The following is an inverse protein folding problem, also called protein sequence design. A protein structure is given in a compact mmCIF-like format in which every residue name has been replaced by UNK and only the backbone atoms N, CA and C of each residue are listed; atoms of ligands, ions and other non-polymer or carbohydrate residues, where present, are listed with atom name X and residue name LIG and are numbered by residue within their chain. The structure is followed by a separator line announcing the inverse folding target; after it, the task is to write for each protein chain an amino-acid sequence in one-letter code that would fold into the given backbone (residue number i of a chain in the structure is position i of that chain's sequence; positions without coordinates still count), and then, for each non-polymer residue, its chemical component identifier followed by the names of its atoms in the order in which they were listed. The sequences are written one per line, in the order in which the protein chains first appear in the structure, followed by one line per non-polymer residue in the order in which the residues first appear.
data_IF_531424872269
#
_entry.id   IF_531424872269
#
_cell.length_a   1.000
_cell.length_b   1.000
_cell.length_c   1.000
_cell.angle_alpha   90.00
_cell.angle_beta   90.00
_cell.angle_gamma   90.00
#
_symmetry.space_group_name_H-M   'P 1'
#
loop_
_entity.id
_entity.type
_entity.pdbx_description
1 polymer ?
#
# COMPACT_ATOMS: atom_id res chain seq x y z
N UNK A 1 5.39 -9.51 4.62
CA UNK A 1 6.47 -8.48 4.71
C UNK A 1 6.29 -7.37 3.72
N UNK A 2 5.54 -7.45 2.49
CA UNK A 2 5.51 -6.82 1.45
C UNK A 2 4.64 -5.32 1.91
N UNK A 3 3.22 -5.79 2.53
CA UNK A 3 2.70 -4.52 3.63
C UNK A 3 3.22 -3.94 4.79
N UNK A 4 4.17 -4.56 5.21
CA UNK A 4 4.88 -3.74 6.44
C UNK A 4 5.97 -3.02 5.70
N UNK A 5 6.53 -3.61 4.64
CA UNK A 5 7.60 -2.22 4.06
C UNK A 5 6.27 -1.10 3.32
N UNK A 6 5.24 -1.55 3.03
CA UNK A 6 4.52 -0.36 2.64
C UNK A 6 3.66 0.92 4.30
N UNK A 7 4.08 0.15 4.98
CA UNK A 7 3.37 0.76 6.54
C UNK A 7 5.35 1.61 6.46
N UNK A 8 5.92 0.97 6.67
CA UNK A 8 7.24 1.62 6.70
C UNK A 8 7.69 2.51 5.59
N UNK A 9 7.30 2.38 4.46
CA UNK A 9 6.94 3.79 3.84
C UNK A 9 6.18 5.09 3.60
N UNK A 10 4.99 4.84 4.30
CA UNK A 10 4.22 5.78 4.62
C UNK A 10 4.54 6.35 6.42
N UNK A 11 4.69 5.55 6.95
CA UNK A 11 5.74 6.38 8.19
C UNK A 11 7.13 7.12 7.94
N UNK A 12 7.94 6.67 6.94
CA UNK A 12 9.12 7.86 6.46
C UNK A 12 8.16 8.92 5.81
N UNK A 13 7.48 8.72 4.85
CA UNK A 13 6.44 9.30 4.12
C UNK A 13 6.25 11.05 5.31
N UNK A 14 5.50 10.52 6.44
CA UNK A 14 4.79 11.25 7.83
C UNK A 14 6.07 11.86 8.43
N UNK A 15 6.98 11.15 8.89
CA UNK A 15 8.18 11.67 9.38
C UNK A 15 8.74 13.36 8.32
N UNK A 16 9.04 12.61 6.85
CA UNK A 16 9.78 13.79 6.38
C UNK A 16 8.83 14.82 6.24
N UNK A 17 7.62 14.73 5.89
CA UNK A 17 6.24 15.91 6.15
C UNK A 17 6.33 17.14 7.65
N UNK A 18 6.53 15.64 8.26
CA UNK A 18 7.32 16.89 9.91
C UNK A 18 7.99 17.62 10.10
N UNK A 19 9.11 16.59 9.58
CA UNK A 19 10.40 17.63 9.67
C UNK A 19 10.08 19.01 8.53
N UNK A 20 10.09 19.05 7.32
CA UNK A 20 9.60 20.07 6.36
C UNK A 20 8.13 20.82 7.47
N UNK A 21 7.25 20.55 7.81
CA UNK A 21 6.42 21.72 7.88
C UNK A 21 6.89 22.25 9.61
N UNK A 22 7.60 21.33 10.55
CA UNK A 22 8.09 21.89 11.29
C UNK A 22 9.49 22.41 11.70
N UNK A 23 9.98 22.66 10.16
CA UNK A 23 11.24 23.46 10.37
C UNK A 23 11.02 24.68 9.50
N UNK A 24 9.82 25.10 8.49
CA UNK A 24 9.42 26.07 7.63
C UNK A 24 8.25 26.45 8.96
N UNK A 25 7.34 26.00 10.29
CA UNK A 25 6.87 26.46 10.95
C UNK A 25 8.13 27.58 12.06
N UNK A 26 8.98 26.95 12.62
CA UNK A 26 9.85 27.64 13.13
C UNK A 26 11.10 28.51 12.53
N UNK A 27 11.11 28.31 11.15
CA UNK A 27 11.66 30.03 10.29
C UNK A 27 10.92 31.19 9.99
N UNK A 28 9.02 30.70 9.84
CA UNK A 28 8.41 31.38 10.19
C UNK A 28 7.79 32.25 11.56
N UNK A 29 8.35 31.70 12.74
CA UNK A 29 7.91 32.22 14.18
C UNK A 29 9.17 32.96 14.30
N UNK A 30 10.52 32.41 14.12
CA UNK A 30 11.70 33.43 14.33
C UNK A 30 11.81 34.53 13.81
N UNK A 31 12.16 35.83 14.78
CA UNK A 31 12.05 36.87 14.07
C UNK A 31 13.90 37.25 12.99
N UNK A 32 13.61 36.63 12.08
CA UNK A 32 14.84 36.64 11.18
C UNK A 32 13.86 37.91 9.87
N UNK A 33 14.94 38.37 9.32
CA UNK A 33 14.28 39.34 7.79
C UNK A 33 13.78 38.50 6.80
N UNK A 34 12.86 38.58 6.10
CA UNK A 34 12.27 38.57 5.43
C UNK A 34 13.06 37.26 3.94
N UNK A 35 14.01 37.48 3.77
CA UNK A 35 14.87 37.07 3.31
C UNK A 35 15.53 35.37 3.42
N UNK A 36 15.82 35.69 4.97
CA UNK A 36 15.94 34.41 6.04
C UNK A 36 15.16 33.56 6.06
N UNK A 37 14.10 33.91 6.13
CA UNK A 37 12.73 32.39 6.50
C UNK A 37 12.93 31.48 6.00
N UNK A 38 13.81 31.65 4.31
CA UNK A 38 13.97 30.36 3.60
C UNK A 38 14.24 29.51 3.87
N UNK A 39 14.01 28.02 3.62
CA UNK A 39 14.39 26.76 4.04
C UNK A 39 16.12 26.71 3.54
N UNK A 40 16.88 26.07 4.45
CA UNK A 40 18.15 25.22 3.74
C UNK A 40 17.78 24.27 2.92
N UNK A 41 18.73 24.44 2.04
CA UNK A 41 19.03 23.12 0.97
C UNK A 41 19.19 22.17 1.74
N UNK A 42 20.08 21.60 2.68
CA UNK A 42 20.12 20.61 2.75
C UNK A 42 18.98 19.96 3.85
N UNK A 43 18.38 20.41 4.34
CA UNK A 43 16.61 20.28 5.14
C UNK A 43 16.11 19.98 4.04
N UNK A 44 15.62 20.60 2.77
CA UNK A 44 14.98 20.28 1.60
C UNK A 44 15.39 19.17 0.60
N UNK A 45 16.39 18.81 0.70
CA UNK A 45 17.03 17.71 0.02
C UNK A 45 16.12 16.65 0.69
N UNK A 46 16.62 16.53 2.47
CA UNK A 46 16.90 15.32 3.32
C UNK A 46 14.72 15.20 3.66
N UNK A 47 14.20 16.13 3.78
CA UNK A 47 12.76 16.28 4.31
C UNK A 47 12.20 15.48 2.58
N UNK A 48 12.36 16.21 1.64
CA UNK A 48 11.86 16.18 0.36
C UNK A 48 12.14 14.37 -0.46
N UNK A 49 13.04 14.03 -0.48
CA UNK A 49 13.75 12.42 -0.32
C UNK A 49 13.12 11.49 0.44
N UNK A 50 12.53 12.10 1.92
CA UNK A 50 12.12 10.90 2.35
C UNK A 50 10.47 10.77 2.22
N UNK A 51 9.54 12.07 1.82
CA UNK A 51 8.46 11.93 1.61
C UNK A 51 8.61 11.48 -0.04
N UNK A 52 9.15 11.66 -0.66
CA UNK A 52 8.92 11.25 -2.06
C UNK A 52 9.06 9.82 -2.06
N UNK A 53 10.67 9.17 -1.44
CA UNK A 53 10.64 7.55 -1.31
C UNK A 53 9.65 6.81 -0.91
N UNK A 54 8.52 7.53 0.24
CA UNK A 54 7.98 7.11 1.16
C UNK A 54 6.93 6.83 0.08
N UNK A 55 6.41 8.12 -0.82
CA UNK A 55 5.06 7.67 -1.67
C UNK A 55 5.17 6.86 -3.09
N UNK A 56 6.62 6.98 -3.42
CA UNK A 56 7.02 6.17 -4.53
C UNK A 56 7.14 4.37 -3.97
N UNK A 57 7.51 4.24 -2.91
CA UNK A 57 7.82 3.19 -2.36
C UNK A 57 6.53 2.21 -1.77
N UNK A 58 5.12 3.25 -1.66
CA UNK A 58 4.26 2.52 -1.36
C UNK A 58 3.59 2.12 -2.51
N UNK A 59 3.79 2.93 -3.25
CA UNK A 59 2.72 3.26 -4.72
C UNK A 59 3.33 1.96 -5.29
N UNK A 60 4.27 1.36 -5.38
CA UNK A 60 4.55 -0.08 -6.02
C UNK A 60 4.04 -0.90 -5.16
N UNK A 61 3.57 -0.98 -3.82
CA UNK A 61 3.47 -1.93 -3.36
C UNK A 61 1.86 -2.79 -4.06
N UNK A 62 0.91 -2.21 -4.47
CA UNK A 62 0.24 -2.87 -5.15
C UNK A 62 0.57 -3.71 -6.43
N UNK A 63 1.89 -3.24 -6.99
CA UNK A 63 2.06 -3.82 -8.28
C UNK A 63 2.97 -4.95 -7.88
N UNK A 64 3.72 -4.74 -6.53
CA UNK A 64 4.70 -6.08 -6.03
C UNK A 64 3.83 -7.43 -5.42
N UNK A 65 2.55 -6.67 -4.47
CA UNK A 65 1.63 -8.09 -4.48
C UNK A 65 1.20 -8.51 -5.44
N UNK A 66 0.75 -7.56 -6.88
CA UNK A 66 0.21 -8.70 -7.73
C UNK A 66 0.98 -9.36 -8.79
N UNK A 67 2.75 -9.43 -8.22
CA UNK A 67 3.31 -10.17 -8.57
C UNK A 67 3.56 -11.72 -7.88
N UNK A 68 3.68 -10.85 -6.62
CA UNK A 68 3.69 -12.34 -5.70
C UNK A 68 2.65 -13.33 -5.82
N UNK A 69 1.59 -12.32 -5.89
CA UNK A 69 0.17 -13.06 -5.95
C UNK A 69 0.38 -14.18 -7.24
N UNK A 70 0.71 -13.77 -8.41
CA UNK A 70 0.79 -14.53 -10.15
C UNK A 70 1.70 -15.74 -9.57
N UNK A 71 3.09 -15.43 -9.08
CA UNK A 71 4.03 -16.31 -8.47
C UNK A 71 3.24 -17.66 -8.08
N UNK A 72 3.07 -17.34 -6.60
CA UNK A 72 2.11 -18.03 -5.45
C UNK A 72 0.96 -18.87 -6.47
N UNK A 73 -0.04 -18.63 -7.60
CA UNK A 73 -0.44 -19.24 -7.73
C UNK A 73 -0.02 -20.25 -9.24
N UNK A 74 0.80 -19.31 -9.71
CA UNK A 74 1.20 -20.43 -11.09
C UNK A 74 2.77 -21.27 -10.69
N UNK A 75 2.68 -20.58 -9.90
CA UNK A 75 4.57 -21.62 -9.27
C UNK A 75 4.65 -21.94 -8.09
N UNK A 76 2.92 -22.38 -7.49
CA UNK A 76 2.62 -23.05 -6.19
C UNK A 76 3.72 -23.85 -5.36
N UNK A 77 3.76 -25.18 -6.18
CA UNK A 77 5.03 -26.12 -5.58
C UNK A 77 6.56 -25.27 -5.41
N UNK A 78 6.69 -25.07 -6.13
CA UNK A 78 7.92 -24.06 -5.97
C UNK A 78 8.04 -22.91 -4.87
N UNK A 79 7.22 -22.28 -4.86
CA UNK A 79 6.86 -21.24 -4.21
C UNK A 79 6.54 -21.64 -2.64
N UNK A 80 6.00 -22.41 -2.53
CA UNK A 80 6.21 -23.19 -0.98
C UNK A 80 7.47 -23.56 -0.29
N UNK A 81 8.14 -24.41 -1.08
CA UNK A 81 9.37 -24.22 -0.37
C UNK A 81 10.57 -22.92 -0.29
N UNK A 82 9.95 -22.39 -1.19
CA UNK A 82 10.79 -20.81 -1.45
C UNK A 82 9.95 -19.68 -0.75
N UNK A 83 9.12 -19.21 -0.04
CA UNK A 83 8.27 -18.19 -0.06
C UNK A 83 8.99 -17.15 0.45
N UNK A 84 9.85 -17.45 1.91
CA UNK A 84 10.58 -16.50 2.52
C UNK A 84 11.67 -15.92 1.27
N UNK A 85 12.29 -15.96 0.30
CA UNK A 85 13.39 -15.74 -0.47
C UNK A 85 12.72 -14.87 -1.48
N UNK A 86 11.50 -15.58 -1.97
CA UNK A 86 10.89 -14.80 -3.29
C UNK A 86 10.35 -13.30 -2.33
N UNK A 87 9.84 -13.96 -1.56
CA UNK A 87 9.22 -12.35 -0.68
C UNK A 87 10.42 -10.92 -0.42
N UNK A 88 11.15 -11.93 -0.10
CA UNK A 88 12.83 -10.80 0.26
C UNK A 88 13.53 -10.04 -0.76
N UNK A 89 13.69 -10.70 -1.98
CA UNK A 89 13.75 -10.23 -3.16
C UNK A 89 12.90 -9.37 -3.82
N UNK A 90 11.24 -9.56 -3.61
CA UNK A 90 10.21 -8.54 -4.11
C UNK A 90 10.47 -7.49 -3.66
N UNK A 91 10.43 -7.26 -2.14
CA UNK A 91 11.12 -6.17 -1.07
C UNK A 91 12.01 -5.57 -1.31
N UNK A 92 13.01 -6.21 -1.77
CA UNK A 92 14.78 -5.34 -2.14
C UNK A 92 14.31 -4.65 -3.49
N UNK A 93 14.00 -5.38 -4.18
CA UNK A 93 13.69 -4.54 -5.56
C UNK A 93 12.48 -3.71 -5.53
N UNK A 94 11.39 -3.30 -4.78
CA UNK A 94 10.62 -2.37 -4.21
C UNK A 94 11.35 -1.17 -4.05
N UNK A 95 12.35 -1.02 -2.80
CA UNK A 95 13.21 -0.11 -2.38
C UNK A 95 14.15 0.38 -3.28
N UNK A 96 14.91 -0.63 -4.13
CA UNK A 96 15.74 -0.22 -4.86
C UNK A 96 15.10 0.40 -6.17
N UNK A 97 13.95 0.10 -6.72
CA UNK A 97 13.03 1.17 -7.59
C UNK A 97 12.52 1.83 -7.69
N UNK A 98 12.00 2.31 -5.91
CA UNK A 98 11.81 3.38 -5.26
C UNK A 98 13.16 4.38 -5.16
N UNK A 99 14.25 3.65 -4.99
CA UNK A 99 15.15 4.71 -4.63
C UNK A 99 16.15 5.31 -5.89
N UNK A 100 15.67 4.61 -7.07
CA UNK A 100 16.35 4.74 -8.42
C UNK A 100 15.21 6.13 -9.07
N UNK A 101 14.10 5.95 -8.76
CA UNK A 101 13.38 6.67 -9.19
C UNK A 101 13.07 8.51 -8.45
N UNK A 102 13.57 8.38 -7.44
CA UNK A 102 14.01 9.33 -6.95
C UNK A 102 15.44 10.11 -7.07
N UNK A 103 16.29 8.89 -7.18
CA UNK A 103 17.91 9.82 -7.80
C UNK A 103 17.27 10.41 -8.90
N UNK A 104 16.89 9.61 -9.87
CA UNK A 104 16.58 9.99 -11.33
C UNK A 104 16.09 11.44 -11.35
N UNK A 105 14.93 11.78 -10.48
CA UNK A 105 13.97 13.07 -10.29
C UNK A 105 14.80 14.13 -9.71
N UNK A 106 16.15 14.00 -9.10
CA UNK A 106 16.67 14.80 -8.27
C UNK A 106 18.58 15.19 -9.40
N UNK A 107 18.11 14.43 -9.95
CA UNK A 107 19.72 14.04 -10.59
C UNK A 107 19.75 15.18 -11.94
N UNK A 108 19.14 16.68 -11.94
CA UNK A 108 19.08 17.34 -12.78
C UNK A 108 19.17 18.72 -12.57
N UNK A 109 18.92 19.56 -11.31
CA UNK A 109 18.87 20.41 -10.92
C UNK A 109 19.64 21.28 -10.47
N UNK A 110 20.38 22.97 -10.97
CA UNK A 110 20.93 23.57 -10.23
C UNK A 110 20.48 23.96 -9.16
N UNK A 111 20.41 23.87 -8.25
CA UNK A 111 19.91 24.27 -6.76
C UNK A 111 20.97 25.25 -6.11
N UNK A 112 19.74 26.14 -6.31
CA UNK A 112 20.02 27.89 -5.33
C UNK A 112 20.00 27.18 -3.67
N UNK A 113 21.33 28.05 -3.30
CA UNK A 113 21.63 27.89 -1.69
C UNK A 113 20.54 28.19 -0.53
N UNK A 114 19.36 28.50 -1.03
CA UNK A 114 17.99 28.62 -0.70
C UNK A 114 17.07 28.84 -1.59
N UNK A 115 15.94 28.24 -2.18
CA UNK A 115 14.87 28.31 -2.39
C UNK A 115 13.93 28.60 -2.25
N UNK A 116 13.30 29.39 -2.96
CA UNK A 116 11.68 30.22 -2.33
C UNK A 116 10.76 29.18 -2.42
N UNK A 117 11.03 28.18 -2.67
CA UNK A 117 9.84 26.80 -1.99
C UNK A 117 11.23 25.90 -1.97
N UNK A 118 10.51 24.80 -0.88
CA UNK A 118 11.51 23.47 -0.86
C UNK A 118 10.34 22.67 -2.50
N UNK A 119 11.29 23.09 -3.55
CA UNK A 119 10.92 22.30 -4.33
C UNK A 119 11.66 21.98 -5.42
N UNK A 120 12.17 20.78 -5.88
CA UNK A 120 13.22 20.86 -6.71
C UNK A 120 12.36 20.90 -8.10
N UNK A 121 13.12 21.44 -9.39
CA UNK A 121 11.86 21.75 -10.25
C UNK A 121 12.96 20.31 -11.58
N UNK A 122 12.35 19.23 -11.03
CA UNK A 122 12.50 18.09 -11.89
C UNK A 122 12.18 18.57 -13.29
N UNK A 123 13.37 17.65 -13.94
CA UNK A 123 12.95 18.01 -15.82
C UNK A 123 11.51 17.05 -15.74
N UNK A 124 10.14 18.40 -16.18
CA UNK A 124 9.12 17.78 -16.38
C UNK A 124 8.91 16.70 -16.53
N UNK A 125 9.35 16.11 -17.89
CA UNK A 125 9.01 14.99 -18.61
C UNK A 125 9.60 13.50 -18.02
N UNK A 126 10.36 13.69 -17.02
CA UNK A 126 10.62 12.60 -16.21
C UNK A 126 9.88 12.44 -15.14
N UNK A 127 9.27 13.63 -14.34
CA UNK A 127 7.97 12.84 -13.62
C UNK A 127 6.88 13.17 -14.18
N UNK A 128 6.53 13.42 -15.18
CA UNK A 128 5.23 13.12 -16.42
C UNK A 128 5.50 11.82 -16.47
N UNK A 129 6.18 11.32 -16.75
CA UNK A 129 6.47 9.88 -17.40
C UNK A 129 6.21 8.99 -16.22
N UNK A 130 7.25 9.42 -15.12
CA UNK A 130 6.81 8.21 -13.32
C UNK A 130 5.44 7.88 -13.48
N UNK A 131 4.96 9.37 -13.09
CA UNK A 131 3.68 9.37 -12.44
C UNK A 131 2.66 8.54 -13.78
N UNK A 132 2.80 8.82 -14.94
CA UNK A 132 2.24 7.90 -15.80
C UNK A 132 2.20 6.20 -15.70
N UNK A 133 3.57 6.18 -15.71
CA UNK A 133 4.24 4.55 -15.51
C UNK A 133 3.58 4.05 -14.10
N UNK A 134 3.57 5.02 -13.06
CA UNK A 134 3.10 4.64 -11.72
C UNK A 134 1.52 4.21 -12.16
N UNK A 135 0.60 5.04 -12.45
CA UNK A 135 -0.73 5.06 -12.64
C UNK A 135 -0.66 3.37 -13.48
N UNK A 136 -0.66 3.53 -14.81
CA UNK A 136 -0.93 2.58 -15.53
C UNK A 136 -0.38 0.91 -14.79
N UNK A 137 0.91 1.22 -14.11
CA UNK A 137 1.22 -0.02 -13.66
C UNK A 137 0.30 -0.71 -12.36
N UNK A 138 -0.11 0.41 -11.73
CA UNK A 138 -1.10 0.36 -10.57
C UNK A 138 -2.37 -0.58 -10.88
N UNK A 139 -3.15 0.51 -12.05
CA UNK A 139 -4.71 -0.09 -12.94
C UNK A 139 -4.10 -1.38 -13.13
N UNK A 140 -2.94 -1.86 -13.95
CA UNK A 140 -3.18 -3.51 -14.26
C UNK A 140 -2.58 -4.28 -13.45
N UNK A 141 -2.17 -4.31 -11.90
CA UNK A 141 -1.75 -4.74 -10.74
C UNK A 141 -2.84 -5.13 -10.34
N UNK A 142 -3.85 -3.87 -10.26
CA UNK A 142 -5.20 -4.05 -9.45
C UNK A 142 -6.22 -5.05 -10.28
N UNK A 143 -6.07 -4.90 -11.80
CA UNK A 143 -7.15 -5.87 -12.68
C UNK A 143 -6.56 -7.14 -12.22
N UNK A 144 -5.03 -7.19 -12.46
CA UNK A 144 -4.55 -8.46 -12.36
C UNK A 144 -4.61 -8.95 -10.79
N UNK A 145 -4.12 -8.45 -9.69
CA UNK A 145 -5.20 -9.17 -8.38
C UNK A 145 -6.52 -9.56 -8.09
N UNK A 146 -7.50 -8.58 -8.86
CA UNK A 146 -8.85 -9.26 -9.03
C UNK A 146 -9.25 -10.34 -9.99
N UNK A 147 -8.40 -10.21 -10.81
CA UNK A 147 -8.73 -11.93 -11.85
C UNK A 147 -7.84 -12.83 -10.91
N UNK A 148 -6.82 -12.94 -10.35
CA UNK A 148 -6.61 -14.19 -9.75
C UNK A 148 -7.28 -14.56 -8.09
N UNK A 149 -7.92 -13.26 -8.08
CA UNK A 149 -8.56 -13.24 -6.80
C UNK A 149 -10.13 -14.18 -6.80
N UNK A 150 -10.53 -14.13 -8.18
CA UNK A 150 -12.11 -14.89 -8.80
C UNK A 150 -11.60 -16.28 -9.25
N UNK A 151 -9.93 -16.31 -9.84
CA UNK A 151 -9.67 -17.99 -10.12
C UNK A 151 -9.55 -18.46 -8.99
N UNK A 152 -8.76 -17.82 -7.91
CA UNK A 152 -8.96 -18.84 -6.31
C UNK A 152 -10.00 -18.80 -5.80
N UNK A 153 -11.36 -17.93 -5.91
CA UNK A 153 -12.27 -18.29 -5.25
C UNK A 153 -13.08 -19.47 -6.46
N UNK A 154 -12.96 -19.56 -7.92
CA UNK A 154 -13.72 -20.56 -8.54
C UNK A 154 -12.86 -22.00 -8.21
N UNK A 155 -11.82 -22.36 -8.48
CA UNK A 155 -10.42 -23.41 -8.16
C UNK A 155 -11.22 -24.10 -6.79
N UNK A 156 -11.10 -23.02 -5.35
CA UNK A 156 -11.35 -23.34 -4.31
C UNK A 156 -13.00 -24.03 -3.70
N UNK A 157 -13.89 -23.82 -5.04
CA UNK A 157 -15.58 -24.22 -5.33
C UNK A 157 -15.35 -25.91 -5.52
N UNK A 158 -14.19 -26.03 -6.28
CA UNK A 158 -14.45 -26.66 -7.01
C UNK A 158 -13.44 -28.72 -6.66
N UNK A 159 -12.53 -27.96 -5.92
CA UNK A 159 -11.73 -28.59 -5.31
C UNK A 159 -12.09 -29.38 -3.70
N UNK A 160 -12.68 -30.74 -3.90
CA UNK A 160 -12.89 -31.26 -2.90
C UNK A 160 -11.91 -32.17 -1.94
N UNK A 161 -11.93 -30.98 -1.05
CA UNK A 161 -10.23 -31.36 -0.13
C UNK A 161 -10.11 -32.66 0.32
N UNK A 162 -8.75 -32.89 -0.12
CA UNK A 162 -8.55 -35.08 -0.11
C UNK A 162 -7.24 -34.88 1.08
N UNK A 163 -6.79 -33.74 0.80
CA UNK A 163 -5.64 -33.73 2.62
C UNK A 163 -6.15 -32.63 3.63
N UNK A 164 -5.42 -32.71 4.70
CA UNK A 164 -5.32 -31.67 6.09
C UNK A 164 -4.65 -30.51 5.82
N UNK A 165 -3.61 -30.77 5.10
CA UNK A 165 -2.90 -29.54 4.67
C UNK A 165 -3.05 -28.39 4.12
N UNK A 166 -4.06 -28.86 2.99
CA UNK A 166 -4.55 -28.29 2.12
C UNK A 166 -6.01 -27.85 2.36
N UNK A 167 -6.68 -28.28 3.61
CA UNK A 167 -7.55 -27.96 4.27
C UNK A 167 -7.38 -26.61 5.21
N UNK A 168 -5.77 -26.94 5.60
CA UNK A 168 -5.41 -25.57 6.54
C UNK A 168 -5.38 -24.15 5.58
N UNK A 169 -4.50 -24.28 4.71
CA UNK A 169 -4.18 -23.66 3.31
C UNK A 169 -5.21 -22.78 2.97
N UNK A 170 -6.28 -23.47 2.29
CA UNK A 170 -7.65 -22.98 1.95
C UNK A 170 -8.53 -22.05 2.88
N UNK A 171 -8.19 -22.34 4.77
CA UNK A 171 -8.72 -21.34 5.68
C UNK A 171 -8.51 -20.43 5.88
N UNK A 172 -7.14 -20.76 6.23
CA UNK A 172 -6.01 -19.51 6.17
C UNK A 172 -6.40 -18.18 5.02
N UNK A 173 -6.48 -18.89 4.00
CA UNK A 173 -6.33 -17.91 3.20
C UNK A 173 -7.65 -17.23 2.75
N UNK A 174 -8.90 -18.03 2.83
CA UNK A 174 -9.89 -17.43 3.28
C UNK A 174 -10.37 -16.22 3.75
N UNK A 175 -9.38 -15.91 5.30
CA UNK A 175 -9.62 -14.77 5.82
C UNK A 175 -8.35 -14.28 5.43
N UNK A 176 -6.83 -14.57 5.03
CA UNK A 176 -6.00 -13.42 4.26
C UNK A 176 -6.71 -12.85 3.09
N UNK A 177 -7.58 -13.69 2.33
CA UNK A 177 -7.56 -13.18 0.76
C UNK A 177 -8.48 -11.35 0.18
N UNK A 178 -9.92 -11.93 1.38
CA UNK A 178 -10.67 -10.59 1.52
C UNK A 178 -9.70 -9.45 2.12
N UNK A 179 -9.00 -9.70 3.19
CA UNK A 179 -8.35 -8.57 4.29
C UNK A 179 -7.48 -8.03 2.81
N UNK A 180 -6.64 -8.89 2.11
CA UNK A 180 -5.39 -8.27 0.37
C UNK A 180 -6.31 -7.79 0.04
N UNK A 181 -7.39 -8.24 -0.51
CA UNK A 181 -8.35 -7.73 -1.50
C UNK A 181 -8.55 -6.17 -1.32
N UNK A 182 -8.98 -6.09 -0.14
CA UNK A 182 -9.72 -4.41 0.57
C UNK A 182 -8.61 -3.63 0.99
N UNK A 183 -7.39 -4.16 1.24
CA UNK A 183 -6.10 -3.61 1.53
C UNK A 183 -5.92 -2.95 0.05
N UNK A 184 -5.66 -3.40 -0.84
CA UNK A 184 -5.06 -3.33 -2.13
C UNK A 184 -6.31 -2.40 -2.91
N UNK A 185 -6.97 -2.52 -2.77
CA UNK A 185 -8.69 -1.83 -3.28
C UNK A 185 -8.58 -0.32 -2.77
N UNK A 186 -8.20 0.03 -1.55
CA UNK A 186 -8.22 1.63 -0.83
C UNK A 186 -6.86 1.83 -1.80
N UNK A 187 -5.51 0.81 -1.21
CA UNK A 187 -3.99 1.54 -2.25
C UNK A 187 -4.25 1.90 -3.36
N UNK A 188 -4.88 1.24 -4.20
CA UNK A 188 -5.40 1.37 -5.66
C UNK A 188 -6.30 3.02 -6.05
N UNK A 189 -7.24 3.20 -5.09
CA UNK A 189 -7.92 4.46 -4.96
C UNK A 189 -6.86 5.35 -4.60
N UNK A 190 -7.03 5.33 -3.87
CA UNK A 190 -5.87 6.32 -3.44
C UNK A 190 -4.42 7.06 -4.00
N UNK A 191 -4.08 5.76 -4.80
CA UNK A 191 -2.80 6.10 -5.28
C UNK A 191 -3.44 6.39 -6.77
N UNK A 192 -4.31 6.03 -7.24
CA UNK A 192 -4.24 6.68 -8.70
C UNK A 192 -5.21 7.87 -8.56
N UNK A 193 -5.84 8.34 -6.91
CA UNK A 193 -6.44 9.82 -7.47
C UNK A 193 -4.93 10.66 -6.74
N UNK A 194 -3.91 10.54 -6.10
CA UNK A 194 -2.81 11.04 -6.17
C UNK A 194 -2.14 11.22 -7.09
N UNK A 195 -2.10 10.57 -8.02
CA UNK A 195 -0.66 10.29 -9.17
C UNK A 195 -2.24 11.68 -10.10
N UNK A 196 -3.37 11.14 -10.50
CA UNK A 196 -3.82 11.65 -11.10
C UNK A 196 -4.10 13.51 -10.36
N UNK A 197 -4.18 13.78 -9.57
CA UNK A 197 -4.22 15.19 -9.27
C UNK A 197 -2.85 15.94 -9.40
N UNK A 198 -1.66 15.20 -8.95
CA UNK A 198 -0.26 15.43 -9.48
C UNK A 198 -0.23 15.99 -10.62
N UNK A 199 -0.67 14.78 -12.36
CA UNK A 199 -0.40 15.13 -12.95
C UNK A 199 -0.93 16.29 -13.96
N UNK A 200 -2.45 16.08 -13.01
CA UNK A 200 -3.49 17.65 -13.53
C UNK A 200 -2.72 18.88 -12.66
N UNK A 201 -2.44 18.78 -11.71
CA UNK A 201 -1.59 20.16 -11.23
C UNK A 201 -0.35 20.64 -12.16
N UNK A 202 0.51 19.71 -12.64
CA UNK A 202 1.67 19.58 -13.10
C UNK A 202 1.26 20.38 -15.06
N UNK A 203 -0.02 19.91 -15.34
CA UNK A 203 -0.43 20.54 -16.67
C UNK A 203 -0.86 21.62 -16.96
N UNK A 204 -1.91 21.87 -15.52
CA UNK A 204 -2.59 23.46 -15.09
C UNK A 204 -0.91 24.72 -14.48
N UNK A 205 0.22 23.87 -14.45
CA UNK A 205 1.23 24.69 -14.16
C UNK A 205 1.34 26.11 -15.17
N UNK A 206 1.15 25.64 -16.58
CA UNK A 206 1.22 27.30 -17.25
C UNK A 206 0.03 27.79 -16.99
N UNK A 207 -0.90 27.90 -16.38
CA UNK A 207 -2.07 29.14 -16.20
C UNK A 207 -2.26 29.71 -15.29
N UNK A 208 -1.88 28.81 -13.92
CA UNK A 208 -1.99 29.45 -12.60
C UNK A 208 -0.69 30.27 -11.76
N UNK A 209 -0.65 31.28 -10.73
CA UNK A 209 -0.03 31.81 -9.97
C UNK A 209 0.86 30.82 -9.59
N UNK A 210 2.21 31.64 -9.19
CA UNK A 210 3.28 30.66 -8.52
C UNK A 210 2.34 30.08 -7.03
N UNK A 211 1.73 30.93 -6.54
CA UNK A 211 1.54 30.55 -5.28
C UNK A 211 -0.22 29.69 -4.86
N UNK A 212 -0.49 29.75 -6.06
CA UNK A 212 -2.05 29.01 -6.37
C UNK A 212 -1.89 27.55 -6.98
N UNK A 213 -0.64 27.19 -7.31
CA UNK A 213 0.04 26.52 -7.54
C UNK A 213 0.80 25.11 -6.65
N UNK A 214 1.30 26.45 -5.61
CA UNK A 214 1.97 25.71 -4.37
C UNK A 214 0.97 25.33 -3.52
N UNK A 215 0.04 25.73 -3.36
CA UNK A 215 -1.16 25.69 -2.03
C UNK A 215 -1.77 24.51 -2.75
N UNK A 216 -2.30 23.74 -4.31
CA UNK A 216 -2.62 22.72 -4.65
C UNK A 216 -1.86 21.75 -4.57
N UNK A 217 -0.41 21.72 -4.76
CA UNK A 217 0.44 20.69 -4.83
C UNK A 217 0.66 20.04 -2.94
N UNK A 218 0.69 20.82 -2.00
CA UNK A 218 0.72 20.61 -0.83
C UNK A 218 -0.57 19.84 -0.07
N UNK A 219 -2.13 20.69 -0.74
CA UNK A 219 -3.82 19.87 -0.95
C UNK A 219 -3.26 18.16 -0.88
N UNK A 220 -2.95 18.07 -2.38
CA UNK A 220 -3.01 16.63 -2.88
C UNK A 220 -1.52 15.90 -2.35
N UNK A 221 -0.80 16.28 -1.53
CA UNK A 221 0.51 15.66 -1.04
C UNK A 221 0.10 15.24 0.85
N UNK A 222 -1.48 15.02 0.69
CA UNK A 222 -2.05 14.81 2.30
C UNK A 222 -1.80 13.05 2.18
N UNK A 223 -0.96 12.48 2.32
CA UNK A 223 -0.86 11.29 2.23
C UNK A 223 -0.85 10.99 3.62
N UNK A 224 -0.61 11.36 4.62
CA UNK A 224 -1.25 11.67 6.73
C UNK A 224 -2.63 11.03 6.62
N UNK A 225 -3.21 11.38 5.78
CA UNK A 225 -4.61 11.31 5.96
C UNK A 225 -5.19 10.09 5.06
N UNK A 226 -4.16 9.57 4.26
CA UNK A 226 -4.72 8.32 3.70
C UNK A 226 -4.09 7.20 4.79
N UNK A 227 -2.92 7.36 5.88
CA UNK A 227 -2.14 6.50 6.33
C UNK A 227 -3.81 6.57 7.74
N UNK A 228 -4.11 7.25 8.05
CA UNK A 228 -5.23 7.64 8.89
C UNK A 228 -6.32 6.30 8.61
N UNK A 229 -7.01 6.82 7.26
CA UNK A 229 -8.08 6.04 6.27
C UNK A 229 -7.57 4.48 6.39
N UNK A 230 -6.12 4.57 6.02
CA UNK A 230 -6.36 2.81 5.72
C UNK A 230 -6.08 1.85 7.44
N UNK A 231 -5.70 2.30 8.30
CA UNK A 231 -5.79 2.11 9.80
C UNK A 231 -7.04 1.79 10.17
N UNK A 232 -7.95 2.35 10.37
CA UNK A 232 -8.79 2.98 10.55
C UNK A 232 -10.18 1.63 9.82
N UNK A 233 -9.86 1.78 8.43
CA UNK A 233 -11.09 0.48 7.70
C UNK A 233 -10.20 -0.78 7.81
N UNK A 234 -8.85 -1.02 7.62
CA UNK A 234 -8.32 -2.09 8.01
C UNK A 234 -8.31 -3.21 9.37
N UNK A 235 -8.47 -1.75 10.32
CA UNK A 235 -8.81 -2.48 11.74
C UNK A 235 -10.23 -2.67 11.80
N UNK A 236 -11.00 -2.34 10.94
CA UNK A 236 -12.50 -2.53 10.84
C UNK A 236 -12.98 -3.63 9.63
N UNK A 237 -12.29 -4.24 9.00
CA UNK A 237 -12.33 -4.86 7.80
C UNK A 237 -11.32 -6.59 8.47
N UNK A 238 -10.49 -6.04 9.33
CA UNK A 238 -10.02 -7.77 10.19
C UNK A 238 -10.87 -7.69 11.34
N UNK A 239 -11.69 -6.81 12.27
CA UNK A 239 -12.64 -7.20 13.23
C UNK A 239 -13.73 -7.73 12.78
N UNK A 240 -14.24 -7.52 11.41
CA UNK A 240 -15.80 -7.78 11.21
C UNK A 240 -15.00 -9.31 10.57
N UNK A 241 -13.90 -9.73 9.91
CA UNK A 241 -13.72 -11.37 9.66
C UNK A 241 -13.49 -11.92 10.97
N UNK A 242 -12.52 -11.88 12.07
CA UNK A 242 -12.43 -12.46 13.51
C UNK A 242 -13.72 -13.19 14.05
N UNK A 243 -14.77 -11.75 14.04
CA UNK A 243 -16.15 -11.92 14.61
C UNK A 243 -17.34 -13.14 13.18
N UNK A 244 -17.19 -12.75 12.47
CA UNK A 244 -17.46 -13.93 11.12
C UNK A 244 -17.40 -14.82 11.45
N UNK A 245 -16.10 -15.60 11.54
CA UNK A 245 -15.01 -16.32 11.90
C UNK A 245 -15.34 -16.95 13.57
N UNK A 246 -15.39 -16.40 14.29
CA UNK A 246 -16.00 -16.62 15.65
C UNK A 246 -17.19 -16.88 15.77
N UNK A 247 -18.51 -16.61 15.30
CA UNK A 247 -19.66 -16.75 14.86
C UNK A 247 -19.75 -18.41 13.99
N UNK A 248 -19.34 -18.52 12.99
CA UNK A 248 -19.51 -19.96 12.28
C UNK A 248 -19.01 -20.85 12.92
N UNK A 249 -17.78 -20.51 13.86
CA UNK A 249 -17.27 -21.41 14.97
C UNK A 249 -18.24 -22.19 15.90
N UNK A 250 -18.86 -20.98 16.21
CA UNK A 250 -19.79 -21.16 17.95
C UNK A 250 -21.04 -21.98 17.21
N UNK A 251 -21.75 -21.82 15.73
CA UNK A 251 -22.83 -22.55 15.31
C UNK A 251 -21.98 -24.01 14.70
N UNK A 252 -21.03 -24.30 13.96
CA UNK A 252 -20.35 -25.37 13.64
C UNK A 252 -20.25 -26.23 14.95
N UNK A 253 -19.83 -25.46 16.22
CA UNK A 253 -20.01 -26.77 17.47
C UNK A 253 -20.97 -26.62 17.69
N UNK A 254 -22.11 -25.56 17.97
CA UNK A 254 -23.37 -26.34 18.33
C UNK A 254 -24.00 -27.70 17.45
N UNK A 255 -24.00 -27.58 16.53
CA UNK A 255 -24.47 -28.38 15.18
C UNK A 255 -23.93 -30.03 15.37
N UNK A 256 -22.74 -29.79 15.84
CA UNK A 256 -21.90 -31.07 16.22
C UNK A 256 -22.17 -31.70 17.20
N UNK A 257 -22.75 -30.85 18.36
CA UNK A 257 -22.95 -31.39 19.78
C UNK A 257 -24.53 -32.12 19.79
N UNK A 258 -25.23 -31.44 18.76
CA UNK A 258 -26.46 -31.69 18.51
C UNK A 258 -26.60 -33.07 18.01
N UNK A 259 -25.78 -33.16 16.75
CA UNK A 259 -25.59 -34.47 16.37
C UNK A 259 -25.39 -35.71 16.86
N UNK A 260 -23.97 -35.29 17.52
CA UNK A 260 -23.49 -35.96 18.54
C UNK A 260 -24.32 -37.01 19.35
N UNK A 261 -24.96 -36.06 20.16
CA UNK A 261 -25.89 -36.78 21.03
C UNK A 261 -26.91 -37.49 20.38
N UNK A 262 -27.58 -37.12 19.36
CA UNK A 262 -28.55 -37.90 18.57
C UNK A 262 -27.97 -39.16 17.62
N UNK A 263 -26.57 -39.29 17.42
CA UNK A 263 -26.03 -40.18 17.39
C UNK A 263 -25.51 -40.88 18.39
N UNK A 264 -25.10 -41.07 19.52
CA UNK A 264 -24.97 -41.51 20.68
C UNK A 264 -26.17 -42.33 21.41
N UNK A 265 -27.51 -41.70 21.32
CA UNK A 265 -28.69 -41.87 21.53
C UNK A 265 -29.02 -42.95 20.88
N UNK A 266 -28.76 -43.22 19.32
CA UNK A 266 -29.38 -43.88 18.07
C UNK A 266 -28.40 -45.12 18.43
N UNK A 267 -26.51 -45.52 18.74
CA UNK A 267 -26.17 -46.85 19.38
C UNK A 267 -26.60 -46.90 20.25
N UNK A 268 -27.13 -46.58 21.62
CA UNK A 268 -27.64 -46.99 22.80
C UNK A 268 -28.82 -47.95 22.93
N UNK A 269 -30.10 -47.14 21.39
CA UNK A 269 -30.69 -47.68 21.26
C UNK A 269 -31.21 -48.95 20.74
N UNK A 270 -30.09 -49.41 19.96
CA UNK A 270 -29.52 -50.59 19.22
C UNK A 270 -29.26 -51.43 20.42
N UNK A 271 -28.55 -51.63 21.28
CA UNK A 271 -28.39 -52.48 22.47
C UNK A 271 -29.26 -52.91 23.31
N UNK A 272 -30.49 -52.52 22.74
CA UNK A 272 -31.65 -53.12 23.84
C UNK A 272 -32.40 -53.96 22.83
#
# INVERSE_FOLDING_TARGET
MIIAVHCFSILLHCIGRIVQHSSDLYLWLTPLPVCDKRQFFGICVVSRSLFSFGVYCSSFTTVFIAIERTIATHLSRKYENGKSKYGVLLVVSQILLSLVIIICLFSGDDFPDRPAYCMFYSRKNFATIVEIVTITSNLFSFAQCYRLYNINMTLRATDAVTNLSQKYQIEENKTLIPILLSFTSLDFVFMVIYFLSLLIVDMLRLEKSDSTYLGLLELIQCVPVYAIVVIFVMSRVIKRIHHKKAVKLNAEVQVKDEAYFIYLKQQWSHFK
#
